data_IF_292825670700
#
_entry.id   IF_292825670700
#
_cell.length_a   1.000
_cell.length_b   1.000
_cell.length_c   1.000
_cell.angle_alpha   90.00
_cell.angle_beta   90.00
_cell.angle_gamma   90.00
#
_symmetry.space_group_name_H-M   'P 1'
#
loop_
_entity.id
_entity.type
_entity.pdbx_description
1 polymer ?
#
# COMPACT_ATOMS: atom_id res chain seq x y z
N UNK A 1 17.92 -4.43 0.39
CA UNK A 1 18.08 -4.54 -0.85
C UNK A 1 18.78 -3.36 -1.36
N UNK A 2 19.83 -3.50 -1.98
CA UNK A 2 20.44 -2.60 -2.81
C UNK A 2 19.02 -1.39 -3.12
N UNK A 3 19.32 -0.40 -3.06
CA UNK A 3 18.39 0.56 -3.51
C UNK A 3 18.53 0.69 -5.00
N UNK A 4 19.59 0.87 -5.78
CA UNK A 4 19.98 1.08 -6.64
C UNK A 4 19.64 -0.10 -7.82
N UNK A 5 19.12 -1.34 -7.30
CA UNK A 5 18.59 -2.24 -8.10
C UNK A 5 17.33 -1.95 -8.46
N UNK A 6 17.03 -1.15 -7.43
CA UNK A 6 15.25 -0.79 -7.70
C UNK A 6 15.14 0.30 -8.73
N UNK A 7 16.12 0.92 -9.43
CA UNK A 7 16.15 1.97 -10.63
C UNK A 7 16.36 1.16 -11.57
N UNK A 8 17.61 -0.20 -11.71
CA UNK A 8 17.94 -0.49 -12.89
C UNK A 8 17.60 -1.98 -13.04
N UNK A 9 16.53 -3.01 -12.15
CA UNK A 9 15.79 -3.94 -11.97
C UNK A 9 14.33 -3.87 -13.23
N UNK A 10 14.25 -4.48 -14.64
CA UNK A 10 12.83 -4.21 -15.16
C UNK A 10 12.36 -5.44 -14.34
N UNK A 11 11.26 -4.61 -13.39
CA UNK A 11 10.06 -5.27 -12.62
C UNK A 11 8.83 -5.38 -13.79
N UNK A 12 8.05 -6.59 -13.84
CA UNK A 12 6.72 -7.46 -14.40
C UNK A 12 5.70 -6.97 -13.70
N UNK A 13 5.20 -6.99 -12.45
CA UNK A 13 4.32 -6.16 -11.55
C UNK A 13 5.17 -4.78 -10.90
N UNK A 14 4.36 -3.90 -10.61
CA UNK A 14 4.70 -2.75 -9.39
C UNK A 14 3.60 -2.65 -8.91
N UNK A 15 3.39 -2.99 -7.35
CA UNK A 15 2.41 -2.51 -6.76
C UNK A 15 2.93 -1.17 -5.93
N UNK A 16 1.74 -0.07 -5.91
CA UNK A 16 1.96 0.89 -5.55
C UNK A 16 1.06 0.85 -4.08
N UNK A 17 1.83 0.56 -2.40
CA UNK A 17 1.12 0.22 -1.34
C UNK A 17 1.28 -1.65 -1.55
N UNK A 18 1.98 -1.95 -0.59
CA UNK A 18 1.65 -3.55 0.12
C UNK A 18 0.68 -3.82 1.35
N UNK A 19 -0.47 -2.98 1.06
CA UNK A 19 -1.57 -3.79 1.85
C UNK A 19 -2.08 -5.10 1.53
N UNK A 20 -3.32 -5.38 1.85
CA UNK A 20 -3.74 -6.83 1.82
C UNK A 20 -3.73 -7.11 0.28
N UNK A 21 -4.44 -6.89 -0.59
CA UNK A 21 -4.66 -6.56 -1.81
C UNK A 21 -3.09 -7.18 -2.90
N UNK A 22 -2.05 -6.22 -2.53
CA UNK A 22 -0.93 -6.61 -3.37
C UNK A 22 0.03 -7.34 -2.49
N UNK A 23 -0.29 -8.28 -1.07
CA UNK A 23 0.20 -9.01 -0.40
C UNK A 23 -0.17 -10.45 -0.91
N UNK A 24 -1.39 -10.28 -0.99
CA UNK A 24 -2.27 -11.42 -1.88
C UNK A 24 -1.86 -12.00 -3.25
N UNK A 25 -2.07 -10.80 -4.10
CA UNK A 25 -2.01 -11.16 -5.33
C UNK A 25 -0.35 -11.43 -5.84
N UNK A 26 0.52 -10.77 -5.16
CA UNK A 26 2.10 -10.69 -5.02
C UNK A 26 2.11 -12.60 -4.55
N UNK A 27 1.34 -13.09 -4.07
CA UNK A 27 1.68 -14.06 -3.62
C UNK A 27 1.46 -15.08 -4.14
N UNK A 28 -0.39 -14.90 -4.93
CA UNK A 28 -0.70 -15.72 -6.13
C UNK A 28 0.02 -16.16 -7.20
N UNK A 29 1.08 -14.42 -7.68
CA UNK A 29 1.41 -14.67 -8.90
C UNK A 29 3.04 -15.71 -8.28
N UNK A 30 3.07 -15.18 -7.55
CA UNK A 30 4.80 -15.87 -7.20
C UNK A 30 4.45 -17.59 -7.17
N UNK A 31 2.97 -18.08 -6.64
CA UNK A 31 3.15 -19.60 -6.37
C UNK A 31 2.63 -19.85 -7.85
N UNK A 32 2.17 -19.13 -8.86
CA UNK A 32 2.10 -19.42 -10.20
C UNK A 32 3.33 -19.49 -11.42
N UNK A 33 4.33 -18.45 -11.34
CA UNK A 33 5.49 -18.25 -11.60
C UNK A 33 6.71 -17.58 -10.59
N UNK A 34 7.35 -18.62 -10.54
CA UNK A 34 8.35 -17.93 -8.76
C UNK A 34 9.69 -17.33 -9.44
N UNK A 35 9.72 -17.24 -10.85
CA UNK A 35 10.87 -16.25 -11.60
C UNK A 35 9.93 -14.60 -11.73
N UNK A 36 8.98 -14.64 -11.34
CA UNK A 36 8.17 -13.22 -11.59
C UNK A 36 9.14 -11.87 -10.66
N UNK A 37 9.55 -10.96 -11.14
CA UNK A 37 10.07 -9.70 -10.39
C UNK A 37 9.35 -8.86 -9.88
N UNK A 38 8.51 -8.75 -8.89
CA UNK A 38 7.79 -8.15 -8.26
C UNK A 38 8.37 -7.07 -7.75
N UNK A 39 7.80 -5.43 -7.38
CA UNK A 39 8.04 -4.68 -6.82
C UNK A 39 7.17 -4.52 -6.16
N UNK A 40 6.72 -4.38 -4.11
CA UNK A 40 5.87 -3.25 -3.59
C UNK A 40 6.36 -2.19 -3.13
N UNK A 41 5.84 -1.09 -3.61
CA UNK A 41 6.16 0.18 -2.60
C UNK A 41 5.14 0.42 -1.50
N UNK A 42 5.98 0.07 -0.38
CA UNK A 42 5.19 0.49 1.12
C UNK A 42 5.55 1.53 1.61
N UNK A 43 3.97 2.21 1.90
CA UNK A 43 4.83 3.68 2.77
C UNK A 43 5.23 3.45 3.88
N UNK A 44 4.34 2.31 4.99
CA UNK A 44 5.26 2.17 6.26
C UNK A 44 5.71 0.75 6.54
N UNK A 45 6.70 0.84 7.42
CA UNK A 45 7.56 -0.21 7.36
C UNK A 45 6.98 -1.69 7.51
N UNK A 46 7.82 -3.05 7.43
CA UNK A 46 7.41 -3.85 7.22
C UNK A 46 7.11 -4.67 8.77
N UNK A 47 5.66 -5.21 8.48
CA UNK A 47 4.76 -5.52 9.35
C UNK A 47 5.05 -6.85 10.38
N UNK A 48 5.96 -7.68 9.50
CA UNK A 48 6.08 -9.62 9.90
C UNK A 48 6.46 -9.43 11.35
N UNK A 49 7.25 -8.43 11.96
CA UNK A 49 7.73 -8.91 13.50
C UNK A 49 7.45 -7.96 14.28
N UNK A 50 6.21 -7.26 14.12
CA UNK A 50 5.70 -6.42 14.79
C UNK A 50 4.42 -7.03 15.81
N UNK A 51 4.46 -6.99 17.17
CA UNK A 51 4.19 -8.06 17.87
C UNK A 51 2.82 -7.10 18.18
N UNK A 52 2.54 -5.56 17.98
CA UNK A 52 1.40 -4.78 18.38
C UNK A 52 0.66 -5.18 16.94
N UNK A 53 1.09 -5.94 15.67
CA UNK A 53 -0.05 -6.15 14.99
C UNK A 53 -0.39 -7.62 15.00
N UNK A 54 -0.04 -8.51 15.53
CA UNK A 54 -0.99 -9.46 16.33
C UNK A 54 -1.75 -9.07 17.56
N UNK A 55 -1.17 -8.49 18.31
CA UNK A 55 -1.44 -7.82 19.37
C UNK A 55 -1.74 -6.42 19.19
N UNK A 56 -3.11 -6.24 18.89
CA UNK A 56 -3.54 -4.66 18.38
C UNK A 56 -3.79 -3.74 19.72
N UNK A 57 -3.24 -2.59 20.34
CA UNK A 57 -3.39 -1.95 21.70
C UNK A 57 -3.64 -0.64 20.30
N UNK A 58 -5.05 -0.03 21.12
CA UNK A 58 -5.82 1.11 20.56
C UNK A 58 -5.04 2.17 20.09
N UNK A 59 -3.82 2.60 20.89
CA UNK A 59 -2.88 3.39 21.08
C UNK A 59 -2.10 3.50 19.26
N UNK A 60 -2.10 2.76 18.55
CA UNK A 60 -1.02 2.91 17.50
C UNK A 60 -1.93 3.17 16.50
N UNK A 61 -3.50 3.23 16.36
CA UNK A 61 -4.48 3.40 15.37
C UNK A 61 -4.68 4.77 15.01
N UNK A 62 -5.04 5.87 15.61
CA UNK A 62 -5.72 7.54 15.66
C UNK A 62 -4.28 8.26 15.88
N UNK A 63 -3.25 8.67 15.11
CA UNK A 63 -2.75 9.45 15.55
C UNK A 63 -0.99 8.59 15.91
N UNK A 64 -1.18 7.44 15.77
CA UNK A 64 -0.05 6.28 15.68
C UNK A 64 0.56 5.81 14.72
N UNK A 65 1.27 4.58 14.75
CA UNK A 65 2.55 3.89 13.43
C UNK A 65 1.42 3.69 12.18
N UNK A 66 0.28 3.29 13.01
CA UNK A 66 -0.57 3.02 11.52
C UNK A 66 -1.98 3.58 11.13
N UNK A 67 -1.80 5.15 11.52
CA UNK A 67 -2.08 6.08 11.06
C UNK A 67 -1.84 6.80 9.60
N UNK A 68 -2.57 6.52 8.53
CA UNK A 68 -2.80 6.93 7.48
C UNK A 68 -2.11 9.02 8.02
N UNK A 69 -2.65 9.15 8.67
CA UNK A 69 -3.15 10.11 9.35
C UNK A 69 -4.28 11.37 7.92
N UNK A 70 -5.14 11.25 8.32
CA UNK A 70 -6.34 12.09 6.87
C UNK A 70 -5.75 12.98 6.23
N UNK A 71 -6.00 12.42 5.04
CA UNK A 71 -6.10 13.27 3.65
C UNK A 71 -5.94 14.44 3.58
N UNK A 72 -6.20 14.98 4.44
CA UNK A 72 -6.29 16.43 4.98
C UNK A 72 -4.54 16.87 5.33
N UNK A 73 -3.89 16.07 5.71
CA UNK A 73 -2.16 16.61 6.60
C UNK A 73 -1.25 16.91 5.86
N UNK A 74 -0.59 17.63 5.35
CA UNK A 74 0.68 17.89 5.13
C UNK A 74 1.23 17.30 4.84
N UNK A 75 2.26 16.15 4.08
CA UNK A 75 2.91 15.25 4.23
C UNK A 75 3.53 13.91 3.69
N UNK A 76 2.51 13.31 2.80
CA UNK A 76 2.29 12.60 2.23
C UNK A 76 3.63 12.49 1.19
N UNK A 77 4.51 11.73 0.85
CA UNK A 77 5.41 12.20 -0.22
C UNK A 77 5.50 12.02 -1.49
N UNK A 78 4.39 10.91 -1.79
CA UNK A 78 4.16 10.24 -3.09
C UNK A 78 2.78 11.22 -3.54
N UNK A 79 1.77 11.81 -3.02
CA UNK A 79 0.34 11.86 -3.32
C UNK A 79 0.49 12.54 -4.16
N UNK A 80 0.77 13.66 -4.73
CA UNK A 80 1.28 14.82 -5.64
C UNK A 80 1.64 14.00 -6.92
N UNK A 81 2.42 12.95 -6.85
CA UNK A 81 2.72 11.76 -8.34
C UNK A 81 1.42 10.97 -8.47
N UNK A 82 1.09 10.40 -7.61
CA UNK A 82 0.53 9.51 -7.55
C UNK A 82 -0.99 10.23 -7.90
N UNK A 83 -1.90 11.23 -7.84
CA UNK A 83 -2.89 11.92 -8.08
C UNK A 83 -2.60 12.80 -9.74
N UNK A 84 -1.26 13.08 -9.90
CA UNK A 84 -0.76 13.42 -11.52
C UNK A 84 -1.11 12.36 -12.29
N UNK A 85 -0.48 10.87 -11.86
CA UNK A 85 -0.58 9.73 -12.78
C UNK A 85 -2.45 9.13 -12.61
N UNK A 86 -2.67 9.22 -11.88
CA UNK A 86 -4.41 9.24 -11.91
C UNK A 86 -5.31 9.84 -12.90
N UNK A 87 -4.72 11.20 -12.81
CA UNK A 87 -5.49 12.31 -13.99
C UNK A 87 -5.07 12.17 -15.20
N UNK A 88 -3.29 11.37 -15.16
CA UNK A 88 -3.00 11.20 -16.94
C UNK A 88 -4.02 9.95 -17.15
N UNK A 89 -4.22 9.25 -16.13
CA UNK A 89 -5.19 7.82 -16.38
C UNK A 89 -6.55 7.88 -16.78
N UNK A 90 -7.49 9.89 -16.49
CA UNK A 90 -8.71 9.72 -16.28
C UNK A 90 -9.27 8.93 -15.09
N UNK A 91 -8.29 8.87 -14.13
CA UNK A 91 -9.07 7.98 -13.24
C UNK A 91 -9.37 9.08 -12.31
N UNK A 92 -10.72 9.16 -11.98
CA UNK A 92 -11.11 10.31 -11.30
C UNK A 92 -11.01 9.84 -9.44
N UNK A 93 -11.00 10.51 -8.86
CA UNK A 93 -11.30 10.65 -6.93
C UNK A 93 -12.32 9.97 -6.99
N UNK A 94 -12.80 8.93 -6.06
CA UNK A 94 -14.31 8.35 -5.37
C UNK A 94 -15.00 10.18 -5.11
N UNK A 95 -16.26 10.04 -4.96
CA UNK A 95 -16.46 11.25 -4.34
C UNK A 95 -16.53 11.20 -2.60
N UNK A 96 -16.08 11.63 -2.08
CA UNK A 96 -15.51 11.74 -0.32
C UNK A 96 -13.80 11.66 0.12
N UNK A 97 -13.21 11.02 -1.38
CA UNK A 97 -12.34 10.80 -0.89
C UNK A 97 -11.91 9.78 -0.10
N UNK A 98 -12.26 8.72 -0.42
CA UNK A 98 -12.96 7.64 -0.13
C UNK A 98 -11.60 6.77 0.25
N UNK A 99 -10.56 6.44 1.01
CA UNK A 99 -9.47 5.94 1.41
C UNK A 99 -10.00 4.07 2.27
N UNK A 100 -11.06 4.16 2.74
CA UNK A 100 -11.58 2.82 3.37
C UNK A 100 -13.04 2.40 3.76
N UNK A 101 -13.85 3.23 3.02
CA UNK A 101 -15.26 3.63 3.02
C UNK A 101 -15.62 3.43 4.97
N UNK A 102 -14.32 4.02 5.49
CA UNK A 102 -14.26 4.69 6.71
C UNK A 102 -14.60 3.52 7.72
N UNK A 103 -14.60 2.57 7.53
CA UNK A 103 -14.65 0.60 8.00
C UNK A 103 -13.73 -0.45 7.53
N UNK A 104 -12.72 0.22 8.46
CA UNK A 104 -10.94 -0.73 8.21
C UNK A 104 -10.75 -2.32 8.30
N UNK A 105 -12.17 -2.82 7.97
CA UNK A 105 -12.51 -4.30 8.01
C UNK A 105 -12.30 -5.01 7.04
N UNK A 106 -11.82 -4.49 5.87
CA UNK A 106 -11.55 -5.26 5.06
C UNK A 106 -11.99 -6.66 3.84
N UNK A 107 -13.62 -6.37 4.28
CA UNK A 107 -14.38 -7.58 4.02
C UNK A 107 -14.53 -6.98 2.67
N UNK A 108 -13.87 -7.44 1.59
CA UNK A 108 -14.65 -7.22 0.24
C UNK A 108 -15.55 -9.12 0.03
N UNK A 109 -17.11 -8.52 0.13
CA UNK A 109 -18.09 -9.60 -0.12
C UNK A 109 -17.42 -10.43 -1.24
N UNK A 110 -17.48 -11.64 -1.26
CA UNK A 110 -18.23 -12.65 -2.00
C UNK A 110 -18.93 -13.45 -1.39
#
# INVERSE_FOLDING_TARGET
>A
MDLSLISTTLWEYRFVGGGLCASVVAHGLLEFDPKLKILAVEAGPNANDRPDIAWPNSTNVIGGDFDFRGINEPGVPLRDRVLRAWAELDVEAFPGLDGDAGNPLGVGDL
#
